data_IF_101170051060
#
_entry.id   IF_101170051060
#
_cell.length_a   1.000
_cell.length_b   1.000
_cell.length_c   1.000
_cell.angle_alpha   90.00
_cell.angle_beta   90.00
_cell.angle_gamma   90.00
#
_symmetry.space_group_name_H-M   'P 1'
#
loop_
_entity.id
_entity.type
_entity.pdbx_description
1 polymer ?
#
# COMPACT_ATOMS: atom_id res chain seq x y z
N UNK A 1 8.04 0.96 -11.75
CA UNK A 1 7.67 1.55 -13.31
C UNK A 1 6.15 1.34 -13.47
N UNK A 2 5.63 2.19 -14.56
CA UNK A 2 4.59 1.87 -15.04
C UNK A 2 4.07 1.93 -16.45
N UNK A 3 2.78 1.83 -17.20
CA UNK A 3 2.31 1.98 -18.51
C UNK A 3 1.44 3.00 -18.71
N UNK A 4 1.73 3.77 -20.06
CA UNK A 4 0.53 4.78 -20.15
C UNK A 4 -0.30 4.17 -21.28
N UNK A 5 -1.30 4.14 -21.38
CA UNK A 5 -2.02 3.11 -22.70
C UNK A 5 -1.99 4.35 -23.75
N UNK A 6 -1.79 4.00 -24.73
CA UNK A 6 -2.47 4.79 -26.42
C UNK A 6 -3.01 5.96 -26.41
N UNK A 7 -4.48 5.42 -25.68
CA UNK A 7 -5.36 6.89 -24.95
C UNK A 7 -4.77 7.62 -24.22
N UNK A 8 -3.50 7.94 -23.76
CA UNK A 8 -2.84 9.04 -23.16
C UNK A 8 -3.48 9.18 -21.53
N UNK A 9 -4.86 8.64 -21.48
CA UNK A 9 -5.31 8.41 -19.93
C UNK A 9 -5.22 7.42 -19.15
N UNK A 10 -5.47 6.42 -19.67
CA UNK A 10 -4.75 5.22 -18.61
C UNK A 10 -3.30 4.74 -18.34
N UNK A 11 -3.90 4.90 -17.12
CA UNK A 11 -2.18 4.05 -16.37
C UNK A 11 -2.25 2.40 -15.52
N UNK A 12 -1.57 1.75 -16.27
CA UNK A 12 -1.31 0.66 -15.81
C UNK A 12 -0.15 0.66 -15.05
N UNK A 13 -0.46 0.33 -13.57
CA UNK A 13 0.49 0.65 -12.54
C UNK A 13 0.74 -1.12 -12.17
N UNK A 14 1.70 -1.75 -11.48
CA UNK A 14 2.49 -2.81 -11.08
C UNK A 14 2.94 -2.50 -9.16
N UNK A 15 2.09 -2.83 -8.53
CA UNK A 15 2.53 -2.40 -6.85
C UNK A 15 3.96 -2.94 -6.71
N UNK A 16 4.03 -4.30 -7.03
CA UNK A 16 5.51 -5.23 -6.67
C UNK A 16 6.13 -4.23 -7.71
N UNK A 17 6.78 -3.24 -8.61
CA UNK A 17 7.88 -2.36 -9.06
C UNK A 17 8.21 -1.62 -8.46
N UNK A 18 7.51 -1.37 -6.78
CA UNK A 18 7.67 -0.32 -5.68
C UNK A 18 7.53 -0.52 -4.51
N UNK A 19 6.82 -2.02 -4.29
CA UNK A 19 6.12 -2.85 -2.96
C UNK A 19 6.55 -3.93 -3.24
N UNK A 20 7.53 -4.65 -3.64
CA UNK A 20 7.18 -5.94 -4.63
C UNK A 20 8.28 -7.11 -3.48
N UNK A 21 7.93 -7.96 -3.17
CA UNK A 21 8.77 -9.15 -2.76
C UNK A 21 10.06 -9.19 -3.57
N UNK A 22 10.39 -9.33 -4.67
CA UNK A 22 11.47 -8.99 -5.57
C UNK A 22 12.24 -8.23 -5.05
N UNK A 23 12.48 -7.05 -5.10
CA UNK A 23 12.93 -6.08 -4.29
C UNK A 23 14.13 -5.76 -3.07
N UNK A 24 13.52 -7.17 -2.04
CA UNK A 24 14.44 -7.59 -1.54
C UNK A 24 15.04 -8.75 -1.24
N UNK A 25 16.25 -9.07 -0.77
CA UNK A 25 16.84 -10.26 -0.44
C UNK A 25 15.79 -10.54 1.00
N UNK A 26 16.23 -12.03 1.41
CA UNK A 26 15.65 -12.96 2.30
C UNK A 26 15.84 -12.20 3.57
N UNK A 27 16.92 -11.37 4.30
CA UNK A 27 17.33 -11.25 5.18
C UNK A 27 16.90 -9.53 5.23
N UNK A 28 15.97 -9.04 4.53
CA UNK A 28 15.71 -7.80 4.03
C UNK A 28 13.56 -8.13 5.11
N UNK A 29 13.43 -9.33 4.07
CA UNK A 29 12.16 -9.52 4.06
C UNK A 29 11.44 -9.31 6.09
N UNK A 30 10.54 -8.11 6.09
CA UNK A 30 10.47 -7.47 7.33
C UNK A 30 8.77 -6.80 7.58
N UNK A 31 7.87 -7.63 6.99
CA UNK A 31 6.11 -6.92 6.89
C UNK A 31 6.22 -6.09 7.88
N UNK A 32 6.54 -6.41 9.42
CA UNK A 32 6.35 -4.87 10.32
C UNK A 32 6.96 -3.81 9.95
N UNK A 33 7.73 -3.45 8.92
CA UNK A 33 8.26 -2.14 8.35
C UNK A 33 8.31 -2.13 7.37
N UNK A 34 8.13 -2.86 5.86
CA UNK A 34 8.14 -2.46 4.75
C UNK A 34 6.67 -1.86 4.19
N UNK A 35 6.75 -0.70 3.50
CA UNK A 35 5.84 0.41 3.11
C UNK A 35 5.63 0.10 1.97
N UNK A 36 4.34 1.23 1.46
CA UNK A 36 3.61 0.94 0.34
C UNK A 36 3.65 2.26 -0.30
N UNK A 37 4.89 3.00 0.77
CA UNK A 37 5.04 4.61 -0.25
C UNK A 37 5.03 4.50 -1.59
N UNK A 38 6.47 3.70 -2.05
CA UNK A 38 6.54 3.97 -3.22
C UNK A 38 5.66 3.68 -4.91
N UNK A 39 3.86 2.71 -3.93
CA UNK A 39 3.80 2.61 -4.89
C UNK A 39 2.41 3.81 -4.86
N UNK A 40 1.99 4.64 -3.86
CA UNK A 40 1.64 5.95 -3.68
C UNK A 40 2.88 7.23 -5.00
N UNK A 41 3.82 6.90 -4.80
CA UNK A 41 4.76 7.66 -5.62
C UNK A 41 4.29 7.59 -6.54
N UNK A 42 3.93 6.16 -7.33
CA UNK A 42 3.76 6.27 -8.77
C UNK A 42 1.99 6.55 -9.19
N UNK A 43 1.27 6.35 -8.33
CA UNK A 43 0.04 7.00 -8.73
C UNK A 43 0.03 8.39 -8.42
N UNK A 44 0.78 9.41 -7.52
CA UNK A 44 1.04 10.58 -7.97
C UNK A 44 1.39 11.03 -9.10
N UNK A 45 2.43 10.11 -9.23
CA UNK A 45 3.31 10.65 -11.36
C UNK A 45 2.19 10.47 -12.23
N UNK A 46 1.83 9.09 -12.16
CA UNK A 46 0.32 8.85 -13.55
C UNK A 46 -0.04 9.60 -12.95
N UNK A 47 -0.91 10.17 -12.50
CA UNK A 47 -1.78 12.12 -12.57
C UNK A 47 -1.27 13.20 -12.56
N UNK A 48 -0.31 13.25 -12.27
CA UNK A 48 0.52 14.38 -12.73
C UNK A 48 0.44 14.43 -13.87
N UNK A 49 1.15 13.67 -14.64
CA UNK A 49 0.67 13.12 -16.30
C UNK A 49 -0.57 13.07 -17.29
N UNK A 50 -1.54 13.38 -16.09
CA UNK A 50 -3.49 13.34 -16.56
C UNK A 50 -3.82 12.13 -16.70
N UNK A 51 -3.18 10.88 -16.48
CA UNK A 51 -4.28 10.37 -16.31
C UNK A 51 -5.68 9.75 -15.00
N UNK A 52 -6.07 9.48 -15.39
CA UNK A 52 -7.72 9.95 -14.73
C UNK A 52 -7.92 8.03 -14.68
N UNK A 53 -7.50 7.52 -15.49
CA UNK A 53 -8.02 5.86 -15.22
C UNK A 53 -6.10 5.11 -14.86
N UNK A 54 -7.11 4.34 -13.53
CA UNK A 54 -5.75 3.78 -13.15
C UNK A 54 -6.18 2.39 -12.73
N UNK A 55 -5.25 1.44 -13.92
CA UNK A 55 -5.78 -0.25 -13.38
C UNK A 55 -4.42 -0.40 -12.37
N UNK A 56 -4.59 -1.17 -11.42
CA UNK A 56 -3.53 -1.81 -10.60
C UNK A 56 -3.30 -3.20 -10.22
N UNK A 57 -2.41 -3.85 -10.53
CA UNK A 57 -1.98 -5.26 -10.10
C UNK A 57 -1.33 -4.87 -8.65
N UNK A 58 -2.12 -5.96 -7.66
CA UNK A 58 -1.84 -5.65 -6.64
C UNK A 58 -1.10 -7.03 -6.12
N UNK A 59 -0.38 -7.95 -6.91
CA UNK A 59 -0.01 -9.42 -6.44
C UNK A 59 1.80 -9.13 -6.10
N UNK A 60 2.49 -9.68 -6.04
CA UNK A 60 3.55 -9.76 -6.05
C UNK A 60 4.13 -8.76 -4.20
N UNK A 61 3.45 -8.53 -3.43
CA UNK A 61 3.85 -7.57 -2.40
C UNK A 61 4.87 -8.03 -1.36
N UNK A 62 5.83 -7.36 -0.84
CA UNK A 62 6.72 -7.01 0.19
C UNK A 62 5.95 -6.95 1.27
N UNK A 63 5.06 -6.11 1.71
CA UNK A 63 4.62 -4.88 2.45
C UNK A 63 2.81 -6.05 3.09
N UNK A 64 2.79 -5.46 4.78
CA UNK A 64 1.75 -5.59 5.32
C UNK A 64 1.57 -4.14 5.76
N UNK A 65 1.20 -3.56 5.61
CA UNK A 65 1.09 -1.86 6.45
C UNK A 65 -0.43 -1.78 5.88
N UNK A 66 -1.66 -1.85 5.27
CA UNK A 66 -2.54 -1.74 5.03
C UNK A 66 -3.13 -1.10 3.61
N UNK A 67 -1.90 -0.71 3.08
CA UNK A 67 -1.93 0.26 1.93
C UNK A 67 -1.85 1.90 2.67
N UNK A 68 -1.34 1.86 3.92
CA UNK A 68 -1.25 3.42 4.92
C UNK A 68 -0.17 4.03 4.21
N UNK A 69 1.25 3.34 3.58
CA UNK A 69 2.36 4.17 3.01
C UNK A 69 1.93 5.00 1.72
N UNK A 70 0.98 3.71 0.62
CA UNK A 70 0.60 4.51 -0.30
C UNK A 70 -0.43 5.79 0.01
N UNK A 71 -1.60 5.53 0.89
CA UNK A 71 -2.66 6.56 1.23
C UNK A 71 -1.61 8.31 2.13
N UNK A 72 -0.19 8.10 2.42
CA UNK A 72 0.74 8.66 2.76
C UNK A 72 1.34 9.77 1.86
N UNK A 73 1.95 8.93 0.68
CA UNK A 73 1.99 9.69 -0.26
C UNK A 73 1.18 10.05 -1.42
N UNK A 74 0.02 9.62 -0.93
CA UNK A 74 -1.23 10.74 -1.48
C UNK A 74 -1.93 11.82 -0.81
N UNK A 75 -0.95 11.92 0.11
CA UNK A 75 -0.94 13.36 0.78
C UNK A 75 -1.85 12.63 2.56
N UNK A 76 -2.43 11.55 2.39
CA UNK A 76 -3.64 11.23 4.07
C UNK A 76 -2.12 10.91 5.26
N UNK A 77 -2.90 11.97 5.94
CA UNK A 77 -1.90 11.56 7.65
C UNK A 77 -2.28 10.61 8.80
N UNK A 78 -1.94 9.72 8.79
CA UNK A 78 -1.76 8.62 10.25
C UNK A 78 -1.12 9.22 11.59
N UNK A 79 -2.19 9.41 12.50
CA UNK A 79 -1.87 10.58 13.50
C UNK A 79 -2.10 9.45 14.98
N UNK A 80 -1.21 9.54 15.98
CA UNK A 80 -1.44 8.84 16.84
C UNK A 80 -2.61 9.68 17.96
N UNK A 81 -2.70 8.87 19.34
CA UNK A 81 -3.27 9.87 20.20
C UNK A 81 -3.13 11.67 20.59
N UNK A 82 -1.64 11.42 20.01
CA UNK A 82 -0.56 12.94 20.83
C UNK A 82 -1.30 14.20 18.85
N UNK A 83 -1.97 13.00 18.34
CA UNK A 83 -2.26 14.12 17.24
C UNK A 83 -0.66 14.20 16.36
N UNK A 84 0.63 13.39 16.42
CA UNK A 84 2.02 13.39 15.94
C UNK A 84 1.59 12.16 14.73
N UNK A 85 2.31 12.35 14.27
CA UNK A 85 2.65 11.59 12.51
C UNK A 85 2.94 9.63 13.04
N UNK A 86 2.65 8.62 12.96
CA UNK A 86 3.26 7.19 12.93
C UNK A 86 3.95 7.33 11.87
N UNK A 87 5.04 6.16 12.56
CA UNK A 87 6.24 5.50 11.72
C UNK A 87 5.43 4.58 10.77
N UNK A 88 6.62 4.52 8.90
CA UNK A 88 6.00 4.23 8.61
C UNK A 88 5.94 2.34 8.92
N UNK A 89 5.31 1.19 8.16
CA UNK A 89 5.03 -0.26 8.28
C UNK A 89 4.04 -0.52 9.00
N UNK A 90 3.36 -1.39 8.88
CA UNK A 90 2.49 -2.53 9.39
C UNK A 90 2.14 -2.39 11.25
N UNK A 91 3.30 -2.77 11.55
CA UNK A 91 3.55 -2.20 13.14
C UNK A 91 3.30 -0.99 13.38
N UNK A 92 3.57 0.39 13.09
CA UNK A 92 3.30 1.16 13.48
C UNK A 92 1.40 1.57 13.24
N UNK A 93 0.79 1.06 12.60
CA UNK A 93 -0.56 1.06 12.48
C UNK A 93 -1.10 0.99 14.06
N UNK A 94 -0.85 0.16 15.14
CA UNK A 94 -1.23 -0.23 16.15
C UNK A 94 -0.91 1.00 17.01
N UNK A 95 -0.25 1.94 16.15
CA UNK A 95 -0.41 3.54 17.37
C UNK A 95 -1.44 4.25 16.23
N UNK A 96 -2.04 4.06 15.60
CA UNK A 96 -3.14 5.13 14.82
C UNK A 96 -4.56 5.31 15.68
N UNK A 97 -4.70 6.01 15.61
CA UNK A 97 -5.83 6.92 16.67
C UNK A 97 -6.96 7.68 15.57
N UNK A 98 -6.32 8.94 14.90
CA UNK A 98 -7.02 9.14 13.85
C UNK A 98 -5.82 9.36 12.69
N UNK A 99 -7.26 9.91 11.00
CA UNK A 99 -6.79 10.05 9.90
C UNK A 99 -6.90 11.66 9.48
N UNK A 100 -6.11 12.34 8.96
CA UNK A 100 -6.34 13.94 8.84
C UNK A 100 -5.98 13.82 7.28
N UNK A 101 -6.97 13.89 6.22
CA UNK A 101 -6.92 14.30 4.66
C UNK A 101 -6.70 15.68 4.52
N UNK A 102 -6.97 16.56 4.82
CA UNK A 102 -6.44 18.19 4.65
C UNK A 102 -5.37 17.65 3.91
N UNK A 103 -4.07 17.39 3.34
CA UNK A 103 -3.08 17.53 2.69
C UNK A 103 -3.89 16.27 1.28
N UNK A 104 -4.70 15.64 1.41
CA UNK A 104 -4.81 14.73 0.33
C UNK A 104 -4.95 14.72 -1.44
N UNK A 105 -4.24 14.42 -1.85
CA UNK A 105 -3.95 14.64 -3.05
C UNK A 105 -5.82 14.53 -3.68
N UNK A 106 -6.44 15.37 -3.56
CA UNK A 106 -7.76 15.61 -3.95
C UNK A 106 -7.97 14.69 -5.75
N UNK A 107 -6.88 15.23 -6.99
CA UNK A 107 -7.10 14.39 -7.93
C UNK A 107 -7.43 13.00 -7.61
N UNK A 108 -6.52 12.14 -6.76
CA UNK A 108 -7.05 10.69 -7.10
C UNK A 108 -8.61 10.51 -6.52
N UNK A 109 -9.57 11.18 -6.14
CA UNK A 109 -10.86 10.67 -6.02
C UNK A 109 -12.17 11.31 -7.46
N UNK A 110 -11.28 11.76 -8.29
CA UNK A 110 -11.47 11.75 -9.61
C UNK A 110 -10.98 10.78 -10.15
N UNK A 111 -10.26 9.79 -10.24
CA UNK A 111 -9.57 8.77 -10.48
C UNK A 111 -10.77 7.19 -10.92
N UNK A 112 -10.74 7.01 -12.00
CA UNK A 112 -11.44 5.48 -12.03
C UNK A 112 -10.03 4.49 -11.48
N UNK A 113 -10.53 4.01 -10.09
CA UNK A 113 -9.54 3.09 -10.31
C UNK A 113 -9.84 1.64 -10.16
N UNK A 114 -9.31 0.89 -10.94
CA UNK A 114 -9.65 -0.98 -11.54
C UNK A 114 -8.32 -1.97 -10.60
N UNK A 115 -8.72 -2.03 -9.89
CA UNK A 115 -7.61 -3.07 -8.81
C UNK A 115 -7.75 -4.50 -9.39
N UNK A 116 -6.43 -4.88 -10.19
CA UNK A 116 -6.77 -6.46 -10.63
C UNK A 116 -6.13 -7.15 -9.12
N UNK A 117 -7.76 -8.29 -8.73
CA UNK A 117 -7.79 -8.82 -7.60
C UNK A 117 -8.03 -10.14 -7.82
N UNK A 118 -7.11 -11.34 -7.46
CA UNK A 118 -7.66 -12.33 -7.72
C UNK A 118 -8.08 -13.67 -6.41
N UNK A 119 -7.71 -13.36 -5.17
CA UNK A 119 -8.36 -13.68 -4.27
C UNK A 119 -9.81 -13.50 -3.72
N UNK A 120 -10.04 -13.58 -2.77
CA UNK A 120 -10.90 -13.20 -2.20
C UNK A 120 -11.06 -13.10 -0.50
N UNK A 121 -9.84 -13.59 0.12
CA UNK A 121 -9.17 -13.24 1.41
C UNK A 121 -10.03 -11.62 1.94
N UNK A 122 -10.09 -11.62 3.38
CA UNK A 122 -10.47 -10.43 4.01
C UNK A 122 -9.39 -9.60 4.48
N UNK A 123 -9.52 -8.23 5.13
CA UNK A 123 -8.18 -7.86 5.60
C UNK A 123 -7.85 -8.23 6.56
N UNK A 124 -8.88 -8.64 7.58
CA UNK A 124 -8.36 -9.48 9.35
C UNK A 124 -9.02 -10.47 9.15
N UNK A 125 -8.35 -11.81 9.91
CA UNK A 125 -8.86 -12.82 10.37
C UNK A 125 -8.40 -14.08 10.40
N UNK A 126 -9.08 -15.19 10.21
CA UNK A 126 -8.32 -16.54 10.18
C UNK A 126 -7.96 -16.68 8.44
N UNK A 127 -8.65 -16.13 7.92
CA UNK A 127 -8.33 -15.98 6.68
C UNK A 127 -7.80 -15.03 5.87
N UNK A 128 -7.47 -14.05 6.55
CA UNK A 128 -7.29 -12.23 6.35
C UNK A 128 -5.68 -12.08 6.10
N UNK A 129 -5.39 -11.35 5.09
CA UNK A 129 -4.81 -10.96 4.67
C UNK A 129 -3.23 -10.84 5.28
N UNK A 130 -3.02 -10.73 7.10
CA UNK A 130 -2.11 -11.05 7.83
C UNK A 130 -1.68 -12.82 7.55
N UNK A 131 -2.83 -13.46 8.40
CA UNK A 131 -2.72 -14.44 8.20
C UNK A 131 -2.36 -15.18 7.17
N UNK A 132 -2.83 -15.18 5.82
CA UNK A 132 -2.43 -15.73 4.84
C UNK A 132 -1.39 -15.93 3.94
N UNK A 133 -1.48 -14.18 4.17
CA UNK A 133 0.23 -13.44 2.68
C UNK A 133 1.30 -13.54 3.61
N UNK A 134 1.51 -12.90 4.75
CA UNK A 134 2.98 -12.81 6.00
C UNK A 134 3.49 -13.54 5.77
N UNK A 135 3.11 -15.15 6.17
CA UNK A 135 4.50 -16.35 5.95
C UNK A 135 5.01 -15.82 5.57
N UNK A 136 4.80 -15.42 4.11
CA UNK A 136 5.93 -15.69 2.68
C UNK A 136 6.79 -14.04 2.92
N UNK A 137 6.31 -13.43 3.73
CA UNK A 137 6.70 -12.28 3.70
C UNK A 137 7.76 -11.74 4.39
N UNK A 138 8.13 -13.27 5.39
CA UNK A 138 9.00 -13.14 6.86
C UNK A 138 8.43 -12.90 8.40
N UNK A 139 7.64 -13.17 8.11
CA UNK A 139 6.80 -12.94 9.64
C UNK A 139 6.89 -14.35 10.63
N UNK A 140 6.93 -14.36 11.74
CA UNK A 140 6.71 -15.14 12.50
C UNK A 140 5.14 -15.05 13.06
N UNK A 141 4.72 -16.21 13.96
CA UNK A 141 3.36 -16.10 14.21
C UNK A 141 3.09 -14.88 15.45
N UNK A 142 3.64 -14.28 16.13
CA UNK A 142 3.78 -12.46 16.92
C UNK A 142 3.43 -12.02 16.21
N UNK A 143 4.05 -11.92 14.86
CA UNK A 143 4.03 -10.73 14.03
C UNK A 143 3.03 -10.16 13.48
N UNK A 144 2.16 -12.03 12.79
CA UNK A 144 0.81 -12.05 12.44
C UNK A 144 -0.30 -11.69 13.20
N UNK A 145 0.22 -12.14 14.33
CA UNK A 145 -1.14 -11.48 15.49
C UNK A 145 -0.86 -10.03 15.91
N UNK A 146 0.14 -9.10 15.67
CA UNK A 146 0.47 -8.06 15.93
C UNK A 146 0.07 -7.61 14.38
N UNK A 147 -0.07 -7.97 13.43
CA UNK A 147 -0.40 -7.11 11.77
C UNK A 147 -2.17 -7.56 11.59
N UNK A 148 -2.46 -8.46 12.20
CA UNK A 148 -4.31 -8.60 11.89
C UNK A 148 -5.16 -7.71 12.91
#
# INVERSE_FOLDING_TARGET
FYGILGDEKTAVIEMAAASGLNLLSKEELNPLITSTYGTGQIINDAIAKGCTDLIIGIGGTATNDGGAGMLRALGLRFLNADGRDIPEGGKALMELHHLDSKNLNKAILRCNIKVACDVDNPLCGPNGASAVFVPQKGANENDIMNLD
#
